data_IF_637876793479
#
_entry.id   IF_637876793479
#
_cell.length_a   1.000
_cell.length_b   1.000
_cell.length_c   1.000
_cell.angle_alpha   90.00
_cell.angle_beta   90.00
_cell.angle_gamma   90.00
#
_symmetry.space_group_name_H-M   'P 1'
#
loop_
_entity.id
_entity.type
_entity.pdbx_description
1 polymer ?
#
# COMPACT_ATOMS: atom_id res chain seq x y z
N UNK A 1 31.53 -13.85 1.58
CA UNK A 1 32.29 -12.73 2.31
C UNK A 1 31.68 -11.58 2.08
N UNK A 2 31.04 -10.38 3.05
CA UNK A 2 30.11 -9.48 2.80
C UNK A 2 30.88 -8.29 1.99
N UNK A 3 30.31 -7.85 1.38
CA UNK A 3 30.54 -6.60 0.71
C UNK A 3 30.36 -5.89 1.24
N UNK A 4 31.71 -4.87 1.72
CA UNK A 4 31.78 -3.57 2.64
C UNK A 4 31.12 -2.29 2.06
N UNK A 5 30.39 -2.51 1.89
CA UNK A 5 29.29 -1.39 1.43
C UNK A 5 29.50 -0.09 1.88
N UNK A 6 30.07 0.90 1.71
CA UNK A 6 29.36 2.12 2.37
C UNK A 6 28.52 2.73 2.76
N UNK A 7 28.16 3.05 4.11
CA UNK A 7 26.33 2.96 4.53
C UNK A 7 26.21 4.46 3.91
N UNK A 8 25.38 4.00 3.25
CA UNK A 8 24.92 4.87 2.19
C UNK A 8 23.59 5.85 2.85
N UNK A 9 24.07 6.99 3.01
CA UNK A 9 23.39 8.19 3.86
C UNK A 9 22.77 9.35 3.02
N UNK A 10 21.85 10.01 3.33
CA UNK A 10 21.09 11.44 2.72
C UNK A 10 21.57 12.28 3.75
N UNK A 11 22.06 13.70 3.38
CA UNK A 11 21.77 14.95 4.45
C UNK A 11 20.48 15.64 4.37
N UNK A 12 19.96 16.35 5.73
CA UNK A 12 18.93 16.37 5.86
C UNK A 12 18.75 17.96 6.60
N UNK A 13 18.46 19.34 6.07
CA UNK A 13 18.31 20.05 7.38
C UNK A 13 16.67 20.08 8.09
N UNK A 14 16.48 19.70 8.95
CA UNK A 14 15.35 19.74 9.70
C UNK A 14 15.25 21.05 10.65
N UNK A 15 14.22 21.41 10.35
CA UNK A 15 13.50 22.97 11.05
C UNK A 15 13.02 22.25 12.48
N UNK A 16 13.20 22.88 13.79
CA UNK A 16 12.46 22.32 15.21
C UNK A 16 11.95 23.33 15.63
N UNK A 17 10.74 23.12 15.70
CA UNK A 17 9.85 24.08 16.68
C UNK A 17 9.91 23.76 18.23
N UNK A 18 10.86 24.25 18.91
CA UNK A 18 11.53 23.44 20.44
C UNK A 18 10.18 23.76 21.47
N UNK A 19 9.61 24.77 21.45
CA UNK A 19 8.10 24.66 22.35
C UNK A 19 7.32 24.09 21.98
N UNK A 20 7.39 23.19 20.92
CA UNK A 20 5.94 22.39 20.46
C UNK A 20 6.90 20.85 20.45
N UNK A 21 8.00 20.42 20.62
CA UNK A 21 8.65 19.33 20.12
C UNK A 21 8.65 19.08 19.19
N UNK A 22 8.72 19.80 17.41
CA UNK A 22 7.95 18.95 16.77
C UNK A 22 8.69 19.82 15.40
N UNK A 23 8.64 19.29 14.73
CA UNK A 23 9.57 19.30 13.13
C UNK A 23 8.38 20.33 12.34
N UNK A 24 8.89 21.29 12.20
CA UNK A 24 8.29 22.67 11.29
C UNK A 24 8.50 21.88 9.87
N UNK A 25 9.56 21.72 9.51
CA UNK A 25 9.72 20.98 8.24
C UNK A 25 11.28 20.72 7.25
N UNK A 26 11.33 19.96 6.46
CA UNK A 26 12.72 19.31 6.33
C UNK A 26 13.23 19.67 4.93
N UNK A 27 14.08 20.55 4.68
CA UNK A 27 14.91 20.72 3.78
C UNK A 27 15.71 20.23 2.88
N UNK A 28 15.78 19.25 1.77
CA UNK A 28 16.42 17.88 1.35
C UNK A 28 16.29 18.19 -0.15
N UNK A 29 17.58 17.70 -0.72
CA UNK A 29 17.78 17.03 -1.73
C UNK A 29 16.91 16.12 -2.89
N UNK A 30 17.29 16.15 -3.88
CA UNK A 30 16.25 15.36 -4.40
C UNK A 30 16.48 13.57 -4.21
N UNK A 31 17.90 13.90 -3.31
CA UNK A 31 18.04 12.04 -3.53
C UNK A 31 17.30 11.77 -2.64
N UNK A 32 16.61 12.57 -1.26
CA UNK A 32 15.16 12.00 -0.12
C UNK A 32 14.20 11.92 -0.73
N UNK A 33 14.18 13.22 -1.51
CA UNK A 33 12.08 12.98 -2.08
C UNK A 33 12.28 11.86 -2.60
N UNK A 34 13.11 11.75 -4.40
CA UNK A 34 12.71 10.59 -5.10
C UNK A 34 12.55 9.20 -4.00
N UNK A 35 13.19 9.43 -2.44
CA UNK A 35 13.01 8.05 -1.95
C UNK A 35 11.95 8.19 -1.35
N UNK A 36 11.50 9.34 -0.96
CA UNK A 36 10.53 9.61 -0.16
C UNK A 36 8.92 9.44 -1.27
N UNK A 37 9.43 9.48 -2.26
CA UNK A 37 8.06 9.58 -3.17
C UNK A 37 7.77 8.26 -3.82
N UNK A 38 9.10 7.40 -3.75
CA UNK A 38 8.78 6.26 -4.24
C UNK A 38 8.45 5.31 -3.60
N UNK A 39 8.13 5.51 -2.16
CA UNK A 39 6.69 4.53 -1.38
C UNK A 39 5.60 4.25 -1.95
N UNK A 40 4.98 5.51 -2.34
CA UNK A 40 4.06 4.97 -3.87
C UNK A 40 3.81 4.03 -4.79
N UNK A 41 4.85 3.56 -4.85
CA UNK A 41 5.32 2.62 -5.59
C UNK A 41 5.61 1.16 -5.55
N UNK A 42 5.69 1.21 -4.11
CA UNK A 42 5.80 -0.20 -3.43
C UNK A 42 4.79 -1.11 -3.17
N UNK A 43 4.88 -2.25 -3.80
CA UNK A 43 3.98 -2.75 -3.07
C UNK A 43 3.68 -3.12 -2.19
N UNK A 44 2.45 -3.56 -1.26
CA UNK A 44 2.62 -3.75 0.15
C UNK A 44 3.07 -4.72 0.30
N UNK A 45 3.42 -5.81 0.19
CA UNK A 45 4.08 -7.06 0.68
C UNK A 45 5.70 -6.82 0.84
N UNK A 46 5.82 -6.19 -0.05
CA UNK A 46 7.52 -5.27 0.17
C UNK A 46 7.79 -4.32 1.41
N UNK A 47 5.97 -3.50 1.01
CA UNK A 47 6.85 -2.58 2.65
C UNK A 47 6.29 -3.59 3.76
N UNK A 48 5.59 -4.30 4.27
CA UNK A 48 5.50 -5.33 5.31
C UNK A 48 6.85 -6.10 5.42
N UNK A 49 7.55 -6.68 4.60
CA UNK A 49 8.89 -7.03 4.37
C UNK A 49 10.06 -5.88 4.96
N UNK A 50 9.96 -5.11 4.40
CA UNK A 50 11.29 -4.36 4.65
C UNK A 50 10.73 -3.38 5.80
N UNK A 51 9.50 -3.35 6.37
CA UNK A 51 9.74 -2.65 7.64
C UNK A 51 8.91 -3.88 9.03
N UNK A 52 9.60 -5.31 8.40
CA UNK A 52 8.88 -5.99 10.07
C UNK A 52 9.73 -5.48 11.13
N UNK A 53 10.71 -4.91 11.20
CA UNK A 53 11.36 -4.81 12.45
C UNK A 53 11.20 -3.37 13.31
N UNK A 54 10.57 -2.94 12.16
CA UNK A 54 9.61 -1.41 12.85
C UNK A 54 8.26 -1.46 12.80
N UNK A 55 7.57 -2.44 12.50
CA UNK A 55 5.96 -3.14 12.53
C UNK A 55 5.70 -3.86 13.55
N UNK A 56 5.44 -3.07 14.76
CA UNK A 56 5.26 -4.11 16.19
C UNK A 56 4.13 -4.38 15.58
N UNK A 57 2.98 -3.82 15.66
CA UNK A 57 1.28 -4.01 14.98
C UNK A 57 0.49 -3.13 13.66
N UNK A 58 1.33 -2.51 12.86
CA UNK A 58 0.92 -1.34 12.37
C UNK A 58 0.89 -1.97 10.98
N UNK A 59 -0.21 -1.60 9.87
CA UNK A 59 -0.77 -1.76 8.43
C UNK A 59 -2.06 -2.50 8.24
N UNK A 60 -2.69 -3.09 9.19
CA UNK A 60 -3.81 -3.44 9.54
C UNK A 60 -4.34 -4.84 8.89
N UNK A 61 -4.78 -5.60 8.35
CA UNK A 61 -5.08 -7.20 8.11
C UNK A 61 -3.63 -7.35 6.94
N UNK A 62 -3.56 -6.79 6.65
CA UNK A 62 -2.67 -7.06 5.17
C UNK A 62 -1.20 -7.83 5.85
N UNK A 63 -0.41 -7.27 7.13
CA UNK A 63 0.53 -7.57 7.98
C UNK A 63 0.22 -9.18 8.18
N UNK A 64 -0.82 -9.60 8.99
CA UNK A 64 -1.68 -11.10 8.87
C UNK A 64 -1.63 -11.74 7.51
N UNK A 65 -2.33 -11.31 6.89
CA UNK A 65 -2.16 -12.35 5.24
C UNK A 65 -0.95 -12.23 4.81
N UNK A 66 0.52 -11.95 4.91
CA UNK A 66 1.48 -11.79 4.70
C UNK A 66 2.16 -12.91 5.62
N UNK A 67 1.89 -12.69 7.13
CA UNK A 67 2.46 -13.56 8.35
C UNK A 67 1.89 -14.92 7.47
N UNK A 68 0.59 -15.21 7.31
CA UNK A 68 -0.18 -16.60 6.87
C UNK A 68 0.54 -16.71 5.35
N UNK A 69 1.06 -16.41 4.75
CA UNK A 69 1.44 -17.11 3.44
C UNK A 69 2.81 -17.74 3.91
N UNK A 70 3.53 -16.74 4.63
CA UNK A 70 4.79 -17.65 5.58
C UNK A 70 4.23 -18.86 5.80
N UNK A 71 3.45 -19.02 6.62
CA UNK A 71 2.71 -20.71 7.29
C UNK A 71 2.77 -21.30 5.91
N UNK A 72 1.76 -20.77 5.49
CA UNK A 72 1.08 -21.79 4.20
C UNK A 72 2.44 -22.15 3.45
N UNK A 73 3.54 -21.45 3.06
CA UNK A 73 4.41 -21.87 2.06
C UNK A 73 5.24 -23.05 3.01
N UNK A 74 5.52 -22.89 4.26
CA UNK A 74 5.72 -23.89 5.20
C UNK A 74 5.27 -25.34 5.75
N UNK A 75 4.00 -25.32 5.29
CA UNK A 75 3.07 -26.20 5.11
C UNK A 75 3.07 -26.32 3.60
N UNK A 76 3.88 -26.20 2.50
CA UNK A 76 3.74 -26.75 1.19
C UNK A 76 2.53 -26.20 0.61
N UNK A 77 1.39 -25.21 1.15
CA UNK A 77 0.34 -25.16 0.09
C UNK A 77 0.11 -23.78 -0.64
N UNK A 78 1.74 -23.30 -0.90
CA UNK A 78 1.85 -22.23 -1.70
C UNK A 78 2.52 -23.17 -2.96
N UNK A 79 1.78 -22.55 -4.04
CA UNK A 79 1.30 -23.59 -5.20
C UNK A 79 3.05 -24.05 -6.04
N UNK A 80 4.07 -22.92 -5.83
CA UNK A 80 5.88 -23.03 -6.17
C UNK A 80 6.55 -21.95 -5.50
N UNK A 81 7.98 -22.19 -5.70
CA UNK A 81 9.13 -21.32 -5.08
C UNK A 81 8.70 -19.82 -5.90
N UNK A 82 8.35 -19.50 -7.19
CA UNK A 82 8.09 -18.55 -7.63
C UNK A 82 6.70 -17.91 -7.15
N UNK A 83 5.72 -18.41 -6.99
CA UNK A 83 4.52 -17.69 -6.18
C UNK A 83 4.92 -17.36 -4.89
N UNK A 84 5.63 -18.58 -3.94
CA UNK A 84 6.02 -17.75 -2.72
C UNK A 84 6.88 -15.99 -3.04
N UNK A 85 7.61 -16.13 -4.14
CA UNK A 85 8.57 -14.84 -4.68
C UNK A 85 8.04 -13.49 -4.94
N UNK A 86 6.55 -13.84 -5.79
CA UNK A 86 5.70 -13.28 -5.97
C UNK A 86 5.24 -12.52 -4.86
N UNK A 87 4.98 -13.17 -3.76
CA UNK A 87 4.00 -12.72 -2.40
C UNK A 87 4.81 -12.16 -1.59
N UNK A 88 5.74 -12.72 -1.48
CA UNK A 88 6.73 -12.39 0.04
C UNK A 88 7.70 -11.30 -0.68
N UNK A 89 8.11 -11.64 -1.85
CA UNK A 89 9.23 -10.67 -2.43
C UNK A 89 8.43 -9.62 -3.49
N UNK A 90 7.17 -9.39 -3.69
CA UNK A 90 7.19 -8.90 -4.95
C UNK A 90 7.56 -7.68 -5.19
N UNK A 91 7.51 -7.25 -6.74
CA UNK A 91 8.45 -6.63 -7.45
C UNK A 91 7.20 -5.31 -7.94
N UNK A 92 8.34 -4.16 -8.08
CA UNK A 92 7.47 -2.82 -8.39
C UNK A 92 7.69 -3.11 -10.06
N UNK A 93 6.88 -2.53 -10.59
CA UNK A 93 7.26 -2.49 -11.80
C UNK A 93 8.27 -1.37 -12.08
N UNK A 94 8.00 -0.14 -11.33
CA UNK A 94 9.11 0.90 -11.38
C UNK A 94 10.35 0.39 -10.82
N UNK A 95 10.60 -0.67 -10.78
CA UNK A 95 11.98 -1.96 -9.67
C UNK A 95 13.51 -0.86 -10.83
N UNK A 96 12.98 -1.17 -11.73
CA UNK A 96 14.35 -0.30 -12.81
C UNK A 96 14.50 1.28 -12.57
N UNK A 97 13.71 2.34 -11.80
CA UNK A 97 13.92 3.72 -11.50
C UNK A 97 14.06 3.40 -10.06
N UNK A 98 13.94 2.38 -9.23
CA UNK A 98 14.21 2.09 -7.55
C UNK A 98 15.87 2.17 -7.86
N UNK A 99 16.21 1.24 -8.74
CA UNK A 99 17.75 0.72 -9.02
C UNK A 99 19.14 2.15 -8.79
N UNK A 100 18.28 3.61 -9.27
CA UNK A 100 18.69 4.66 -9.37
C UNK A 100 18.94 5.27 -7.79
N UNK A 101 17.90 4.90 -7.52
CA UNK A 101 17.54 5.82 -5.86
C UNK A 101 19.31 5.45 -5.04
N UNK A 102 19.90 7.23 -4.54
CA UNK A 102 20.85 7.04 -3.57
C UNK A 102 20.67 6.01 -2.46
N UNK A 103 19.55 5.78 -1.80
CA UNK A 103 19.44 4.63 -0.90
C UNK A 103 18.97 3.59 -1.19
N UNK A 104 19.82 2.15 -1.09
CA UNK A 104 19.35 0.97 -1.51
C UNK A 104 18.14 0.64 -0.32
N UNK A 105 17.17 0.72 -0.93
CA UNK A 105 16.32 0.11 0.41
C UNK A 105 15.90 -1.19 0.22
N UNK A 106 16.38 -1.95 -0.85
CA UNK A 106 15.71 -3.37 -0.93
C UNK A 106 17.25 -4.44 -1.20
N UNK A 107 17.69 -5.62 -0.09
CA UNK A 107 18.35 -6.42 -0.77
C UNK A 107 18.25 -7.00 -2.11
N UNK A 108 18.90 -6.61 -2.78
CA UNK A 108 18.83 -7.00 -4.43
C UNK A 108 19.71 -8.35 -4.73
N UNK A 109 20.45 -9.06 -3.72
CA UNK A 109 21.21 -10.30 -3.65
C UNK A 109 20.30 -10.75 -4.65
N UNK A 110 19.05 -11.60 -4.44
CA UNK A 110 18.30 -12.56 -5.25
C UNK A 110 17.93 -12.39 -6.87
N UNK A 111 17.40 -10.69 -6.82
CA UNK A 111 16.56 -10.11 -7.35
C UNK A 111 16.88 -10.60 -9.15
N UNK A 112 16.70 -11.32 -9.74
CA UNK A 112 16.56 -11.73 -11.04
C UNK A 112 16.40 -11.51 -12.00
N UNK A 113 16.49 -11.45 -13.34
CA UNK A 113 15.47 -10.99 -14.80
C UNK A 113 15.54 -12.48 -15.77
N UNK A 114 14.14 -12.77 -16.34
CA UNK A 114 14.70 -14.18 -17.52
C UNK A 114 14.13 -13.53 -18.49
N UNK A 115 15.41 -13.83 -19.82
CA UNK A 115 15.69 -13.25 -21.30
C UNK A 115 15.20 -14.49 -22.09
N UNK A 116 14.26 -14.20 -22.77
CA UNK A 116 14.05 -14.94 -23.80
C UNK A 116 14.74 -14.90 -24.83
N UNK A 117 15.26 -16.08 -25.43
CA UNK A 117 15.73 -16.73 -26.79
C UNK A 117 15.83 -15.64 -27.84
N UNK A 118 14.29 -15.62 -28.30
CA UNK A 118 14.16 -15.20 -29.44
C UNK A 118 12.78 -13.83 -29.48
N UNK A 119 12.67 -13.30 -28.46
CA UNK A 119 11.71 -11.91 -28.56
C UNK A 119 12.45 -10.81 -27.56
N UNK A 120 13.50 -11.03 -27.07
CA UNK A 120 14.00 -10.17 -26.22
C UNK A 120 13.47 -9.61 -24.71
N UNK A 121 11.92 -10.14 -24.76
CA UNK A 121 11.57 -9.85 -23.84
C UNK A 121 12.18 -10.16 -22.52
N UNK A 122 12.21 -9.31 -21.37
CA UNK A 122 12.72 -9.63 -20.10
C UNK A 122 11.27 -9.94 -19.03
N UNK A 123 11.41 -10.55 -18.12
CA UNK A 123 10.59 -11.14 -17.41
C UNK A 123 10.98 -10.94 -16.26
N UNK A 124 10.24 -10.49 -15.12
CA UNK A 124 10.40 -10.62 -13.79
C UNK A 124 10.96 -11.52 -12.94
N UNK A 125 9.82 -12.98 -13.69
CA UNK A 125 9.61 -13.70 -12.99
C UNK A 125 9.39 -15.40 -13.95
N UNK A 126 9.98 -16.16 -13.45
CA UNK A 126 10.64 -17.45 -14.63
C UNK A 126 9.41 -17.67 -15.36
N UNK A 127 8.01 -17.83 -14.57
CA UNK A 127 6.97 -18.26 -14.99
C UNK A 127 6.33 -17.88 -15.93
N UNK A 128 6.63 -16.54 -16.04
CA UNK A 128 5.89 -15.91 -17.62
C UNK A 128 5.45 -16.31 -18.60
N UNK A 129 4.51 -15.72 -19.65
CA UNK A 129 4.81 -16.41 -20.99
C UNK A 129 5.48 -15.70 -21.37
N UNK A 130 6.38 -15.44 -22.69
CA UNK A 130 6.31 -14.93 -23.71
C UNK A 130 5.79 -14.92 -24.55
N UNK A 131 5.59 -13.71 -25.57
CA UNK A 131 4.18 -13.88 -26.70
C UNK A 131 4.49 -14.71 -27.69
N UNK A 132 5.83 -15.13 -27.72
CA UNK A 132 6.31 -15.79 -29.13
C UNK A 132 6.79 -17.35 -28.35
N UNK A 133 5.74 -17.82 -27.36
CA UNK A 133 6.14 -19.15 -26.78
C UNK A 133 7.15 -20.37 -26.39
N UNK A 134 8.06 -18.92 -26.94
CA UNK A 134 9.33 -19.82 -26.57
C UNK A 134 9.56 -19.80 -25.10
N UNK A 135 10.39 -20.29 -23.59
CA UNK A 135 10.97 -20.20 -22.99
C UNK A 135 11.71 -19.33 -22.43
N UNK A 136 11.94 -18.76 -21.57
CA UNK A 136 13.07 -17.80 -21.05
C UNK A 136 14.50 -18.82 -20.99
N UNK A 137 15.40 -18.71 -21.92
CA UNK A 137 16.47 -18.99 -21.86
C UNK A 137 17.59 -18.84 -21.01
N UNK A 138 17.86 -17.73 -20.77
CA UNK A 138 18.94 -17.38 -19.54
C UNK A 138 18.19 -16.52 -18.38
N UNK A 139 19.36 -16.65 -17.68
CA UNK A 139 19.01 -15.56 -16.24
C UNK A 139 20.13 -14.56 -16.32
N UNK A 140 19.41 -13.18 -16.08
CA UNK A 140 20.40 -12.67 -15.33
C UNK A 140 20.19 -11.30 -13.88
N UNK A 141 21.28 -11.22 -14.18
CA UNK A 141 22.11 -10.24 -12.98
C UNK A 141 22.30 -9.32 -13.44
N UNK A 142 21.99 -8.15 -12.55
CA UNK A 142 22.25 -6.91 -12.37
C UNK A 142 22.98 -6.42 -11.43
N UNK A 143 24.56 -6.42 -12.51
CA UNK A 143 25.64 -6.16 -10.67
C UNK A 143 25.92 -4.43 -10.67
N UNK A 144 25.17 -3.48 -11.41
CA UNK A 144 25.36 -2.19 -11.02
C UNK A 144 25.20 -1.43 -11.94
N UNK A 145 24.89 -0.43 -11.95
CA UNK A 145 24.66 0.88 -12.85
C UNK A 145 25.47 1.58 -13.69
N UNK A 146 25.31 1.53 -15.21
CA UNK A 146 26.61 1.88 -15.74
C UNK A 146 26.55 3.60 -15.86
N UNK A 147 27.61 3.96 -15.78
CA UNK A 147 28.24 4.96 -15.31
C UNK A 147 28.05 6.50 -16.46
N UNK A 148 27.38 5.84 -17.52
CA UNK A 148 27.05 6.80 -18.87
C UNK A 148 25.85 8.00 -18.97
N UNK A 149 25.14 7.19 -17.22
CA UNK A 149 24.07 8.64 -17.27
C UNK A 149 24.54 9.15 -16.37
N UNK A 150 24.58 10.67 -16.36
CA UNK A 150 24.23 11.66 -15.19
C UNK A 150 23.90 10.99 -13.70
N UNK A 151 24.57 10.66 -12.79
CA UNK A 151 24.23 10.74 -11.42
C UNK A 151 23.44 11.71 -11.00
N UNK A 152 23.27 13.37 -11.82
CA UNK A 152 22.83 14.18 -10.54
C UNK A 152 21.69 14.65 -11.77
N UNK A 153 21.06 14.20 -12.37
CA UNK A 153 19.51 13.88 -12.99
C UNK A 153 18.40 13.51 -12.62
N UNK A 154 18.78 13.21 -11.01
CA UNK A 154 17.34 12.85 -10.42
C UNK A 154 16.74 11.24 -10.92
N UNK A 155 15.89 10.32 -10.19
CA UNK A 155 14.94 9.88 -10.27
C UNK A 155 13.67 9.40 -10.67
N UNK A 156 12.68 10.56 -9.86
CA UNK A 156 11.59 10.82 -10.43
C UNK A 156 11.42 12.47 -10.31
N UNK A 157 11.82 13.04 -9.52
CA UNK A 157 11.84 14.69 -9.45
C UNK A 157 12.97 15.07 -9.82
N UNK A 158 12.66 16.14 -10.26
CA UNK A 158 13.48 17.60 -11.01
C UNK A 158 14.49 17.88 -10.04
N UNK A 159 16.52 17.74 -10.66
CA UNK A 159 17.07 18.21 -9.55
C UNK A 159 17.15 19.38 -9.79
N UNK A 160 16.52 20.36 -10.09
CA UNK A 160 17.33 21.76 -10.39
C UNK A 160 17.10 22.65 -9.12
N UNK A 161 16.09 22.72 -8.27
CA UNK A 161 15.69 23.13 -7.16
C UNK A 161 15.46 22.36 -5.35
N UNK A 162 16.17 22.72 -4.53
CA UNK A 162 15.55 22.17 -3.26
C UNK A 162 14.39 21.98 -2.67
N UNK A 163 13.82 21.05 -2.18
CA UNK A 163 12.64 21.06 -1.41
C UNK A 163 12.65 21.09 -0.46
N UNK A 164 11.26 21.57 0.14
CA UNK A 164 10.63 21.67 1.31
C UNK A 164 9.64 20.82 1.39
N UNK A 165 9.52 19.86 2.59
CA UNK A 165 8.80 18.90 2.98
C UNK A 165 8.30 19.27 4.95
N UNK A 166 6.99 19.37 4.84
CA UNK A 166 6.51 19.56 5.77
C UNK A 166 6.33 18.34 6.92
N UNK A 167 5.78 18.32 8.56
CA UNK A 167 5.40 16.92 8.67
C UNK A 167 4.78 16.34 7.83
N UNK A 168 3.74 16.66 7.75
CA UNK A 168 2.26 16.04 6.72
C UNK A 168 2.81 15.73 5.58
N UNK A 169 3.64 15.85 5.60
CA UNK A 169 4.41 15.13 3.83
C UNK A 169 3.68 15.97 2.80
N UNK A 170 3.46 17.29 2.97
CA UNK A 170 3.51 18.29 1.53
C UNK A 170 4.97 18.53 1.45
N UNK A 171 5.52 18.39 -0.41
CA UNK A 171 6.50 18.45 -0.69
C UNK A 171 6.21 19.83 -1.55
N UNK A 172 7.08 20.89 -1.54
CA UNK A 172 6.99 22.22 -1.99
C UNK A 172 8.63 22.62 -2.29
N UNK A 173 8.47 23.39 -3.06
CA UNK A 173 10.09 23.83 -4.06
C UNK A 173 10.45 24.83 -2.78
N UNK A 174 11.89 24.79 -2.23
CA UNK A 174 12.26 25.67 -1.21
C UNK A 174 12.24 27.17 -1.77
N UNK A 175 11.58 28.07 -1.41
CA UNK A 175 11.52 29.83 -1.99
C UNK A 175 11.65 30.36 -0.32
N UNK A 176 11.87 31.76 -0.22
CA UNK A 176 11.53 32.62 0.38
C UNK A 176 10.27 32.74 0.74
N UNK A 177 9.64 32.82 0.14
CA UNK A 177 7.62 32.98 -0.02
C UNK A 177 7.53 31.85 0.57
N UNK A 178 7.76 30.42 0.51
CA UNK A 178 7.21 29.33 1.66
C UNK A 178 7.98 29.54 2.74
N UNK A 179 8.88 30.07 3.22
CA UNK A 179 9.29 30.31 4.60
C UNK A 179 8.56 31.43 5.34
N UNK A 180 8.72 32.40 4.60
CA UNK A 180 7.63 34.01 5.35
C UNK A 180 5.98 33.34 5.45
N UNK A 181 5.94 32.23 4.75
CA UNK A 181 4.58 32.23 4.99
C UNK A 181 4.17 30.78 5.96
N UNK A 182 5.46 30.40 6.68
CA UNK A 182 4.93 29.58 7.67
C UNK A 182 5.50 30.79 9.02
N UNK A 183 5.53 31.95 9.00
CA UNK A 183 5.75 32.78 9.86
C UNK A 183 6.28 32.36 11.32
N UNK A 184 7.90 31.26 10.96
CA UNK A 184 7.92 30.73 12.49
C UNK A 184 8.79 31.82 13.40
N UNK A 185 8.99 31.63 13.77
CA UNK A 185 10.01 33.01 14.63
C UNK A 185 11.15 32.36 15.43
N UNK A 186 10.78 30.78 16.39
CA UNK A 186 12.14 30.31 17.06
C UNK A 186 11.48 29.04 16.71
N UNK A 187 12.40 29.01 15.28
CA UNK A 187 13.22 28.06 14.78
C UNK A 187 14.63 27.26 15.23
N UNK A 188 15.22 25.96 15.52
CA UNK A 188 16.11 25.40 15.41
C UNK A 188 16.81 24.85 13.90
N UNK A 189 17.74 25.36 13.57
CA UNK A 189 18.19 24.48 12.29
C UNK A 189 19.32 23.08 12.59
N UNK A 190 18.53 21.55 12.20
CA UNK A 190 19.84 20.94 13.04
C UNK A 190 19.84 19.93 11.65
N UNK A 191 21.24 19.45 11.36
CA UNK A 191 21.63 18.59 10.39
C UNK A 191 21.42 16.77 10.73
N UNK A 192 20.63 16.23 9.39
CA UNK A 192 20.80 15.04 10.24
C UNK A 192 21.23 14.24 8.89
N UNK A 193 21.90 13.37 9.10
CA UNK A 193 21.62 12.10 8.24
C UNK A 193 21.42 11.11 8.13
N UNK A 194 20.33 10.67 7.61
CA UNK A 194 19.54 9.91 7.49
C UNK A 194 19.73 8.45 6.43
N UNK A 195 20.03 7.18 7.09
CA UNK A 195 20.45 5.78 6.37
C UNK A 195 18.92 5.30 6.49
N UNK A 196 19.36 3.86 5.83
CA UNK A 196 18.47 2.76 5.30
C UNK A 196 17.39 2.21 6.30
N UNK A 197 17.48 2.74 7.61
CA UNK A 197 16.98 1.68 8.48
C UNK A 197 16.48 3.46 9.45
N UNK A 198 16.26 4.24 9.38
CA UNK A 198 15.24 5.63 9.55
C UNK A 198 14.94 6.12 8.64
N UNK A 199 14.57 5.23 7.11
CA UNK A 199 14.39 5.88 6.18
C UNK A 199 13.06 4.51 6.19
N UNK A 200 13.37 3.26 6.51
CA UNK A 200 12.10 2.09 6.95
C UNK A 200 11.88 2.62 7.64
N UNK A 201 11.95 3.40 9.03
CA UNK A 201 11.40 3.43 10.14
C UNK A 201 10.11 5.14 9.66
N UNK A 202 10.95 5.36 9.00
CA UNK A 202 10.09 6.96 8.11
C UNK A 202 8.79 6.55 7.38
N UNK A 203 9.11 5.13 6.53
CA UNK A 203 7.75 4.87 6.01
C UNK A 203 6.94 4.46 6.74
N UNK A 204 7.47 3.54 7.45
CA UNK A 204 6.22 2.61 8.72
C UNK A 204 5.85 3.69 9.55
N UNK A 205 6.36 4.85 9.99
CA UNK A 205 6.02 6.31 11.01
C UNK A 205 4.84 6.22 9.87
N UNK A 206 4.98 7.04 8.44
CA UNK A 206 4.06 7.70 7.67
C UNK A 206 2.81 7.11 7.15
N UNK A 207 2.66 5.04 7.56
CA UNK A 207 1.69 4.83 7.25
C UNK A 207 0.36 4.81 8.30
N UNK A 208 0.89 5.31 9.86
CA UNK A 208 0.08 5.15 10.76
C UNK A 208 -0.19 6.30 11.48
N UNK A 209 0.92 7.54 11.06
CA UNK A 209 0.78 9.02 11.95
C UNK A 209 1.16 10.33 10.70
N UNK A 210 0.38 11.18 11.45
CA UNK A 210 -0.41 12.41 10.40
C UNK A 210 1.23 13.05 10.32
N UNK A 211 2.44 13.10 11.67
CA UNK A 211 3.56 13.80 11.74
C UNK A 211 4.87 12.98 11.60
N UNK A 212 5.19 12.07 10.84
CA UNK A 212 6.33 11.44 10.55
C UNK A 212 7.63 11.47 10.93
N UNK A 213 7.97 13.08 10.42
CA UNK A 213 9.18 13.70 10.73
C UNK A 213 9.63 13.41 12.18
N UNK A 214 7.93 14.18 12.88
CA UNK A 214 8.21 14.59 14.63
C UNK A 214 8.43 12.86 15.29
N UNK A 215 8.12 12.27 14.79
CA UNK A 215 7.86 10.97 15.31
C UNK A 215 9.24 10.05 15.36
N UNK A 216 10.29 10.51 13.95
CA UNK A 216 11.67 10.32 14.38
C UNK A 216 13.01 10.83 14.79
N UNK A 217 12.46 12.29 14.29
CA UNK A 217 13.68 13.46 14.79
C UNK A 217 13.26 13.55 16.01
N UNK A 218 12.35 13.69 16.86
CA UNK A 218 11.81 14.50 18.33
C UNK A 218 11.37 12.98 18.96
N UNK A 219 11.51 11.33 18.78
CA UNK A 219 11.34 10.51 19.30
C UNK A 219 10.13 10.41 20.03
N UNK A 220 8.60 11.08 19.20
CA UNK A 220 7.31 11.11 19.91
C UNK A 220 6.83 9.75 19.05
N UNK A 221 5.94 9.18 20.06
CA UNK A 221 5.59 7.62 20.10
C UNK A 221 4.80 8.04 19.71
N UNK A 222 3.70 7.49 18.51
CA UNK A 222 2.06 7.37 18.32
C UNK A 222 1.45 7.17 19.89
N UNK A 223 0.26 7.36 19.85
CA UNK A 223 -0.38 6.89 20.86
C UNK A 223 -1.25 5.78 20.23
N UNK A 224 -0.74 4.44 21.21
CA UNK A 224 -1.01 3.02 20.61
C UNK A 224 -2.81 3.18 20.43
N UNK A 225 -3.65 3.74 21.40
CA UNK A 225 -5.26 3.56 21.49
C UNK A 225 -5.19 4.35 20.65
N UNK A 226 -5.62 4.31 19.56
CA UNK A 226 -7.46 4.47 18.71
C UNK A 226 -7.33 3.29 17.68
N UNK A 227 -8.07 2.75 18.21
CA UNK A 227 -8.97 1.71 17.45
C UNK A 227 -9.98 2.42 16.87
N UNK A 228 -9.62 2.84 15.46
CA UNK A 228 -11.11 3.41 14.83
C UNK A 228 -11.71 2.13 14.17
N UNK A 229 -12.99 1.96 14.61
CA UNK A 229 -13.80 1.35 14.10
C UNK A 229 -14.17 1.81 12.77
N UNK A 230 -14.18 1.36 11.83
CA UNK A 230 -14.04 1.57 10.36
C UNK A 230 -15.58 1.21 10.13
N UNK A 231 -16.67 2.06 9.67
CA UNK A 231 -17.84 1.39 9.47
C UNK A 231 -18.09 1.36 7.54
N UNK A 232 -18.76 -0.25 7.98
CA UNK A 232 -18.86 0.09 5.93
C UNK A 232 -19.76 0.97 5.40
N UNK A 233 -18.90 1.11 3.91
CA UNK A 233 -19.95 1.85 2.83
C UNK A 233 -19.41 3.77 3.61
N UNK A 234 -18.56 4.05 4.17
CA UNK A 234 -18.14 5.09 3.70
C UNK A 234 -16.91 5.51 2.39
N UNK A 235 -16.15 4.42 2.31
CA UNK A 235 -15.24 4.88 1.71
C UNK A 235 -15.51 4.17 -0.10
N UNK A 236 -16.43 4.97 -1.22
CA UNK A 236 -16.86 4.45 -1.89
C UNK A 236 -15.66 4.37 -2.92
N UNK A 237 -15.04 3.02 -3.68
CA UNK A 237 -14.36 3.11 -5.13
C UNK A 237 -14.60 4.23 -5.99
N UNK A 238 -13.36 5.01 -6.92
CA UNK A 238 -13.33 6.00 -7.60
C UNK A 238 -14.71 5.40 -8.91
N UNK A 239 -15.83 5.77 -9.29
CA UNK A 239 -16.87 5.26 -10.66
C UNK A 239 -16.13 5.15 -11.51
N UNK A 240 -15.41 4.08 -12.47
CA UNK A 240 -14.85 3.78 -13.39
C UNK A 240 -15.46 4.83 -14.20
N UNK A 241 -15.64 5.66 -14.99
CA UNK A 241 -15.85 6.36 -16.49
C UNK A 241 -15.72 5.21 -17.46
N UNK A 242 -16.79 4.50 -17.90
CA UNK A 242 -17.19 3.66 -18.86
C UNK A 242 -15.76 3.39 -19.80
N UNK A 243 -14.72 2.63 -19.28
CA UNK A 243 -13.76 1.86 -20.16
C UNK A 243 -14.46 0.86 -20.62
N UNK A 244 -15.14 1.15 -21.48
CA UNK A 244 -15.42 0.05 -22.86
C UNK A 244 -14.24 -0.94 -23.51
N UNK A 245 -13.72 -2.06 -22.42
CA UNK A 245 -13.15 -3.39 -22.56
C UNK A 245 -13.11 -3.95 -21.16
N UNK A 246 -14.09 -4.09 -20.69
CA UNK A 246 -14.04 -5.42 -19.80
C UNK A 246 -15.16 -6.57 -20.21
N UNK A 247 -14.66 -7.40 -21.04
CA UNK A 247 -15.76 -8.01 -21.43
C UNK A 247 -16.66 -8.43 -19.97
N UNK A 248 -17.75 -8.59 -20.19
CA UNK A 248 -18.41 -9.15 -18.97
C UNK A 248 -18.72 -10.47 -18.09
N UNK A 249 -17.64 -10.78 -17.87
CA UNK A 249 -16.96 -12.66 -17.52
C UNK A 249 -17.21 -12.04 -16.19
N UNK A 250 -18.81 -12.27 -15.39
CA UNK A 250 -18.79 -12.11 -13.65
C UNK A 250 -18.05 -13.06 -13.02
N UNK A 251 -16.52 -12.92 -13.14
CA UNK A 251 -16.00 -13.43 -12.21
C UNK A 251 -16.65 -13.76 -10.41
N UNK A 252 -17.24 -14.72 -9.84
CA UNK A 252 -18.26 -14.00 -8.99
C UNK A 252 -17.58 -15.01 -7.88
N UNK A 253 -16.60 -14.88 -6.86
CA UNK A 253 -16.34 -15.80 -5.41
C UNK A 253 -17.06 -16.06 -4.61
N UNK A 254 -17.50 -17.58 -4.13
CA UNK A 254 -19.01 -18.08 -3.20
C UNK A 254 -17.57 -18.33 -1.90
N UNK A 255 -18.50 -17.72 -1.10
CA UNK A 255 -17.52 -17.43 0.53
C UNK A 255 -18.84 -17.63 1.52
N UNK A 256 -18.52 -19.42 2.32
CA UNK A 256 -19.31 -19.10 3.67
C UNK A 256 -18.80 -18.49 4.85
N UNK A 257 -19.42 -17.71 5.06
CA UNK A 257 -18.88 -16.87 6.65
C UNK A 257 -19.38 -17.44 8.06
N UNK A 258 -18.88 -17.53 8.68
CA UNK A 258 -19.45 -18.04 10.32
C UNK A 258 -19.56 -16.71 10.98
N UNK A 259 -20.46 -16.50 12.03
CA UNK A 259 -20.47 -15.21 12.27
C UNK A 259 -21.17 -15.70 13.56
N UNK A 260 -20.56 -14.96 14.44
CA UNK A 260 -21.08 -14.16 16.15
C UNK A 260 -22.28 -13.49 15.88
N UNK A 261 -23.25 -14.11 15.72
CA UNK A 261 -24.73 -13.27 15.77
C UNK A 261 -25.34 -11.91 17.02
N UNK A 262 -24.93 -12.35 17.81
CA UNK A 262 -24.85 -11.57 19.29
C UNK A 262 -24.01 -10.34 19.11
N UNK A 263 -23.17 -10.54 18.61
CA UNK A 263 -21.51 -9.56 18.29
C UNK A 263 -21.59 -8.93 16.83
N UNK A 264 -22.45 -9.30 15.97
CA UNK A 264 -22.41 -9.00 14.26
C UNK A 264 -21.09 -8.95 14.00
N UNK A 265 -20.57 -10.12 14.48
CA UNK A 265 -18.78 -10.00 13.96
C UNK A 265 -18.69 -11.68 13.13
N UNK A 266 -18.33 -11.16 11.87
CA UNK A 266 -17.28 -12.86 11.13
C UNK A 266 -16.25 -13.23 12.07
N UNK A 267 -16.42 -14.48 12.50
CA UNK A 267 -15.29 -15.21 12.87
C UNK A 267 -14.17 -15.79 12.37
N UNK A 268 -14.95 -16.07 11.19
CA UNK A 268 -14.40 -16.83 9.72
C UNK A 268 -15.19 -17.31 8.65
N UNK A 269 -14.34 -17.12 7.39
CA UNK A 269 -14.83 -17.39 6.55
C UNK A 269 -14.29 -18.86 5.76
N UNK A 270 -14.85 -20.02 5.46
CA UNK A 270 -14.51 -20.92 4.50
C UNK A 270 -14.51 -20.39 3.16
N UNK A 271 -13.14 -20.24 2.64
CA UNK A 271 -13.15 -20.10 1.59
C UNK A 271 -11.95 -21.19 0.78
N UNK A 272 -12.06 -21.24 -1.04
CA UNK A 272 -11.25 -21.72 -1.94
C UNK A 272 -10.29 -21.36 -2.08
N UNK A 273 -9.57 -21.29 -2.98
CA UNK A 273 -8.39 -21.27 -3.70
C UNK A 273 -8.60 -20.31 -4.47
N UNK A 274 -9.50 -19.81 -5.14
CA UNK A 274 -9.67 -18.27 -5.74
C UNK A 274 -9.91 -17.59 -4.62
N UNK A 275 -10.54 -17.69 -3.77
CA UNK A 275 -10.79 -16.08 -2.43
C UNK A 275 -9.32 -15.64 -2.48
N UNK A 276 -8.45 -17.23 -1.65
CA UNK A 276 -7.23 -17.09 -1.11
C UNK A 276 -6.35 -16.42 -2.12
N UNK A 277 -6.29 -16.43 -3.09
CA UNK A 277 -5.63 -15.80 -4.07
C UNK A 277 -5.26 -14.08 -4.44
N UNK A 278 -7.41 -14.35 -4.59
CA UNK A 278 -7.59 -12.88 -4.64
C UNK A 278 -6.85 -12.21 -3.35
N UNK A 279 -6.58 -12.46 -2.44
CA UNK A 279 -6.30 -11.80 -0.97
C UNK A 279 -4.74 -11.42 -1.25
N UNK A 280 -4.30 -12.43 -1.80
CA UNK A 280 -2.95 -12.94 -1.94
C UNK A 280 -2.40 -11.48 -2.96
N UNK A 281 -3.18 -11.37 -3.88
CA UNK A 281 -3.10 -10.38 -4.84
C UNK A 281 -3.38 -9.32 -4.33
N UNK A 282 -3.47 -8.61 -3.28
CA UNK A 282 -3.87 -7.56 -2.30
C UNK A 282 -2.19 -7.06 -2.09
N UNK A 283 -1.20 -7.99 -1.35
CA UNK A 283 0.27 -7.98 -1.02
C UNK A 283 1.01 -7.18 -2.38
N UNK A 284 1.14 -7.80 -4.07
CA UNK A 284 1.24 -7.27 -4.77
C UNK A 284 0.50 -5.99 -5.27
N UNK A 285 -0.33 -5.20 -4.60
CA UNK A 285 -0.89 -4.15 -5.17
C UNK A 285 0.20 -2.80 -4.96
N UNK A 286 0.87 -2.03 -5.27
CA UNK A 286 1.68 -0.54 -4.98
C UNK A 286 0.54 0.29 -3.95
N UNK A 287 1.30 0.80 -3.03
CA UNK A 287 0.33 1.37 -1.90
C UNK A 287 -0.69 2.31 -2.87
N UNK A 288 0.01 3.57 -3.72
CA UNK A 288 -0.97 4.64 -3.87
C UNK A 288 -1.98 4.03 -4.85
N UNK A 289 -2.04 2.97 -5.38
CA UNK A 289 -3.30 2.28 -5.93
C UNK A 289 -4.61 2.86 -4.70
N UNK A 290 -4.39 2.60 -3.70
CA UNK A 290 -5.35 2.92 -2.64
C UNK A 290 -6.22 4.03 -2.27
N UNK A 291 -5.04 5.44 -2.26
CA UNK A 291 -5.19 6.48 -2.48
C UNK A 291 -5.71 7.47 -3.88
N UNK A 292 -5.42 6.63 -4.85
CA UNK A 292 -6.00 6.65 -6.71
C UNK A 292 -7.51 6.01 -6.34
N UNK A 293 -7.60 4.83 -5.99
CA UNK A 293 -9.11 4.30 -6.08
C UNK A 293 -10.16 4.79 -5.25
N UNK A 294 -9.64 5.09 -3.75
CA UNK A 294 -10.17 5.65 -2.81
C UNK A 294 -9.79 7.04 -2.12
N UNK A 295 -10.15 7.92 -3.03
CA UNK A 295 -10.02 8.94 -2.47
C UNK A 295 -10.36 9.96 -0.81
N UNK A 296 -11.46 8.94 -0.54
CA UNK A 296 -11.59 9.31 0.80
C UNK A 296 -11.50 7.87 1.71
N UNK A 297 -10.49 7.37 1.42
CA UNK A 297 -10.02 6.52 2.72
C UNK A 297 -9.60 7.13 4.12
N UNK A 298 -10.29 6.43 4.88
CA UNK A 298 -10.25 7.06 6.56
C UNK A 298 -8.41 6.56 6.81
N UNK A 299 -7.12 6.94 6.17
CA UNK A 299 -6.21 6.62 6.09
C UNK A 299 -5.45 7.19 7.21
N UNK A 300 -4.98 6.67 8.89
CA UNK A 300 -4.27 7.63 9.77
C UNK A 300 -3.11 7.93 9.40
N UNK A 301 -2.08 7.63 8.27
CA UNK A 301 -1.58 8.23 7.78
C UNK A 301 -1.29 9.25 7.05
N UNK A 302 0.26 10.09 6.87
CA UNK A 302 0.25 11.51 6.08
C UNK A 302 0.54 10.64 4.78
N UNK A 303 0.82 9.24 4.37
CA UNK A 303 0.90 9.03 2.83
C UNK A 303 -0.55 9.55 2.20
N UNK A 304 -1.67 9.64 2.42
CA UNK A 304 -2.26 9.78 1.46
C UNK A 304 -2.45 11.55 1.20
N UNK A 305 -2.23 12.48 2.02
CA UNK A 305 -1.92 13.95 1.94
C UNK A 305 -0.53 13.56 0.61
N UNK A 306 0.48 13.15 0.91
CA UNK A 306 1.47 12.55 -0.14
C UNK A 306 0.99 12.58 -1.54
N UNK A 307 0.57 11.63 -1.76
CA UNK A 307 -0.02 10.83 -2.87
C UNK A 307 -1.32 12.30 -3.31
N UNK A 308 -1.96 13.01 -2.79
CA UNK A 308 -2.39 13.95 -3.22
C UNK A 308 -1.61 15.79 -3.47
N UNK A 309 -0.44 15.73 -2.64
CA UNK A 309 0.40 16.83 -2.63
C UNK A 309 1.16 16.27 -4.08
N UNK A 310 1.37 15.18 -4.76
CA UNK A 310 2.38 14.77 -5.60
C UNK A 310 0.85 14.79 -7.27
N UNK A 311 -0.19 14.18 -7.23
CA UNK A 311 -0.97 14.71 -8.04
C UNK A 311 -1.00 16.23 -8.43
N UNK A 312 -1.26 17.24 -7.68
CA UNK A 312 -1.15 18.92 -7.55
C UNK A 312 0.60 19.37 -7.46
N UNK A 313 1.48 18.58 -7.74
CA UNK A 313 2.82 19.24 -7.73
C UNK A 313 2.58 19.68 -9.60
N UNK A 314 3.44 20.69 -10.37
CA UNK A 314 3.60 20.98 -10.89
C UNK A 314 4.40 20.24 -11.82
N UNK A 315 4.12 20.02 -12.79
CA UNK A 315 4.75 19.06 -13.83
C UNK A 315 6.47 19.06 -13.91
N UNK A 316 6.91 20.22 -14.23
CA UNK A 316 8.00 20.66 -14.01
C UNK A 316 8.71 20.26 -12.85
N UNK A 317 8.27 19.98 -11.40
CA UNK A 317 9.19 19.19 -10.38
C UNK A 317 8.93 18.37 -10.05
N UNK A 318 8.64 17.20 -11.84
CA UNK A 318 9.24 16.07 -12.29
C UNK A 318 10.09 15.72 -13.09
N UNK A 319 10.96 14.66 -13.26
CA UNK A 319 11.99 14.46 -14.28
C UNK A 319 10.89 14.49 -15.89
N UNK A 320 10.16 14.08 -15.81
CA UNK A 320 9.01 14.01 -16.47
C UNK A 320 7.56 13.28 -16.33
N UNK A 321 6.66 13.79 -17.58
CA UNK A 321 5.49 13.67 -17.43
C UNK A 321 5.22 11.79 -16.87
N UNK A 322 5.65 10.59 -17.76
CA UNK A 322 5.82 9.36 -17.27
C UNK A 322 6.52 9.12 -16.07
N UNK A 323 7.46 10.26 -15.34
CA UNK A 323 8.08 9.66 -13.89
C UNK A 323 6.55 10.08 -12.92
N UNK A 324 6.41 11.39 -13.30
CA UNK A 324 4.85 11.85 -12.35
C UNK A 324 3.88 10.93 -12.26
N UNK A 325 3.31 10.02 -13.64
CA UNK A 325 2.34 9.15 -13.59
C UNK A 325 3.00 8.05 -13.04
N UNK A 326 3.62 7.68 -13.27
CA UNK A 326 4.10 6.50 -12.41
C UNK A 326 4.20 6.32 -10.68
N UNK A 327 4.21 7.31 -10.71
CA UNK A 327 3.92 7.78 -9.17
C UNK A 327 2.51 7.95 -8.62
N UNK A 328 1.56 8.46 -9.67
CA UNK A 328 0.14 8.51 -9.34
C UNK A 328 -0.51 7.36 -9.51
N UNK A 329 0.01 6.74 -10.80
CA UNK A 329 -1.21 5.40 -11.27
C UNK A 329 0.20 4.13 -11.86
N UNK A 330 0.73 3.93 -10.66
CA UNK A 330 1.74 2.32 -11.14
C UNK A 330 0.89 1.83 -11.51
N UNK A 331 1.49 0.53 -12.06
CA UNK A 331 0.88 -0.38 -13.16
C UNK A 331 2.04 -1.61 -11.82
N UNK A 332 1.09 -2.59 -11.92
CA UNK A 332 1.34 -4.27 -11.60
C UNK A 332 2.73 -4.53 -12.25
N UNK A 333 3.76 -5.06 -11.45
CA UNK A 333 4.96 -5.65 -12.28
C UNK A 333 4.55 -6.54 -13.10
N UNK A 334 5.00 -7.06 -14.00
CA UNK A 334 4.52 -7.91 -15.46
C UNK A 334 4.95 -9.30 -14.77
N UNK A 335 3.73 -10.21 -15.10
CA UNK A 335 3.45 -11.36 -14.76
C UNK A 335 2.74 -11.85 -13.47
N UNK A 336 1.82 -10.40 -12.93
CA UNK A 336 0.94 -10.58 -12.09
C UNK A 336 -0.98 -10.37 -12.11
N UNK A 337 -1.18 -9.59 -13.18
CA UNK A 337 -2.30 -9.85 -13.83
C UNK A 337 -3.24 -10.65 -13.52
N UNK A 338 -2.79 -11.92 -14.12
CA UNK A 338 -3.48 -13.24 -13.97
C UNK A 338 -3.74 -13.48 -13.12
N UNK A 339 -3.27 -12.98 -11.87
CA UNK A 339 -3.38 -13.22 -10.58
C UNK A 339 -4.22 -11.94 -10.19
N UNK A 340 -4.80 -11.07 -10.51
CA UNK A 340 -5.28 -9.96 -10.19
C UNK A 340 -6.62 -9.58 -10.99
N UNK A 341 -7.69 -10.31 -11.72
CA UNK A 341 -8.96 -10.36 -12.40
C UNK A 341 -9.59 -9.80 -12.08
N UNK A 342 -10.23 -9.80 -10.66
CA UNK A 342 -11.63 -9.25 -10.11
C UNK A 342 -11.15 -7.84 -9.92
N UNK A 343 -9.70 -7.52 -9.95
CA UNK A 343 -9.75 -5.89 -9.08
C UNK A 343 -9.67 -5.19 -10.82
N UNK A 344 -8.91 -5.59 -11.49
CA UNK A 344 -8.39 -5.53 -13.25
C UNK A 344 -7.17 -4.20 -13.23
N UNK A 345 -6.69 -4.45 -12.25
CA UNK A 345 -5.16 -3.77 -12.28
C UNK A 345 -4.06 -3.89 -13.99
N UNK A 346 -4.12 -3.30 -14.52
CA UNK A 346 -2.84 -3.23 -15.01
C UNK A 346 -1.40 -3.63 -15.05
N UNK A 347 -1.17 -3.96 -16.06
CA UNK A 347 0.36 -4.37 -15.89
C UNK A 347 1.13 -3.92 -16.48
N UNK A 348 2.36 -3.12 -16.00
CA UNK A 348 3.65 -2.25 -17.01
C UNK A 348 3.70 -3.19 -18.09
N UNK A 349 4.51 -2.55 -19.60
CA UNK A 349 4.81 -3.18 -20.27
C UNK A 349 6.49 -3.95 -19.69
N UNK A 350 6.77 -5.49 -20.37
CA UNK A 350 7.84 -6.11 -19.91
C UNK A 350 9.16 -4.61 -20.68
N UNK A 351 9.91 -4.92 -19.93
CA UNK A 351 11.75 -4.25 -20.50
C UNK A 351 12.33 -5.03 -21.81
N UNK A 352 12.98 -4.43 -22.76
CA UNK A 352 13.64 -5.03 -23.17
C UNK A 352 15.01 -5.37 -22.69
N UNK A 353 15.67 -6.97 -23.26
CA UNK A 353 16.84 -6.79 -22.93
C UNK A 353 18.15 -5.96 -23.46
N UNK A 354 17.56 -5.10 -24.35
CA UNK A 354 18.45 -4.02 -25.02
C UNK A 354 18.53 -2.86 -23.78
N UNK A 355 17.36 -2.38 -23.59
CA UNK A 355 17.27 -1.92 -22.41
C UNK A 355 18.15 -1.79 -21.02
N UNK A 356 18.23 -3.03 -20.69
CA UNK A 356 19.01 -3.80 -19.66
C UNK A 356 20.26 -3.35 -20.04
N UNK A 357 20.69 -3.90 -21.02
CA UNK A 357 22.08 -3.35 -21.46
C UNK A 357 22.64 -1.85 -21.54
N UNK A 358 21.75 -1.46 -21.70
CA UNK A 358 22.55 -0.08 -21.91
C UNK A 358 22.38 0.71 -20.50
N UNK A 359 21.60 -0.03 -19.62
CA UNK A 359 21.34 1.38 -17.95
C UNK A 359 22.20 0.41 -16.96
N UNK A 360 22.54 -0.97 -17.21
CA UNK A 360 23.72 -2.02 -16.20
C UNK A 360 24.07 -2.34 -16.43
N UNK A 361 25.55 -3.18 -15.51
CA UNK A 361 26.20 -3.96 -16.16
C UNK A 361 25.60 -5.32 -16.23
N UNK A 362 25.65 -6.18 -16.72
CA UNK A 362 24.98 -7.48 -16.71
C UNK A 362 25.97 -8.63 -16.86
N UNK A 363 25.66 -9.41 -15.89
CA UNK A 363 25.88 -11.18 -15.98
C UNK A 363 24.57 -12.06 -16.73
N UNK A 364 24.97 -12.96 -17.74
CA UNK A 364 23.85 -13.50 -18.23
C UNK A 364 24.74 -15.06 -17.99
N UNK A 365 23.51 -15.91 -17.67
CA UNK A 365 23.43 -17.23 -17.85
C UNK A 365 22.86 -18.07 -18.38
N UNK A 366 22.84 -18.72 -19.57
CA UNK A 366 21.79 -20.04 -19.62
C UNK A 366 21.30 -20.77 -18.32
N UNK A 367 20.14 -20.36 -18.54
CA UNK A 367 19.67 -21.79 -17.55
C UNK A 367 20.03 -23.05 -18.63
N UNK A 368 20.17 -24.09 -17.54
CA UNK A 368 20.26 -25.50 -17.84
C UNK A 368 19.20 -26.57 -18.35
N UNK A 369 19.01 -27.28 -19.53
CA UNK A 369 18.13 -28.00 -19.89
C UNK A 369 17.72 -28.90 -18.87
N UNK A 370 17.74 -29.15 -17.61
CA UNK A 370 17.35 -29.72 -16.65
C UNK A 370 16.87 -29.24 -15.53
N UNK A 371 15.08 -28.55 -15.72
CA UNK A 371 14.48 -28.86 -14.65
C UNK A 371 13.40 -30.12 -15.18
N UNK A 372 13.35 -30.73 -14.44
CA UNK A 372 11.96 -31.91 -13.56
C UNK A 372 10.69 -31.18 -14.11
N UNK A 373 10.06 -30.82 -14.80
CA UNK A 373 8.88 -30.57 -14.90
C UNK A 373 8.12 -31.36 -14.32
N UNK A 374 8.41 -31.68 -12.73
CA UNK A 374 7.39 -32.00 -12.14
C UNK A 374 5.51 -31.41 -12.98
N UNK A 375 5.08 -31.89 -13.26
CA UNK A 375 3.99 -31.63 -14.04
C UNK A 375 3.15 -30.50 -13.03
N UNK A 376 3.79 -29.30 -13.27
CA UNK A 376 3.01 -27.71 -12.68
C UNK A 376 1.72 -27.91 -12.94
N UNK A 377 0.90 -28.26 -12.10
CA UNK A 377 -0.24 -28.36 -11.90
C UNK A 377 -0.74 -27.04 -12.12
N UNK A 378 -1.56 -27.11 -13.72
CA UNK A 378 -2.12 -25.88 -14.49
C UNK A 378 -2.90 -25.11 -14.17
N UNK A 379 -2.78 -24.85 -12.20
CA UNK A 379 -3.15 -23.91 -11.86
C UNK A 379 -3.05 -22.37 -11.90
N UNK A 380 -3.76 -21.65 -12.09
CA UNK A 380 -3.34 -20.20 -12.24
C UNK A 380 -2.95 -19.54 -11.43
N UNK A 381 -3.46 -20.14 -10.14
CA UNK A 381 -2.93 -19.36 -8.45
C UNK A 381 -2.25 -19.36 -7.74
N UNK A 382 -1.60 -18.53 -6.98
CA UNK A 382 -0.65 -18.80 -6.17
C UNK A 382 -0.94 -19.85 -4.72
N UNK A 383 -2.39 -20.35 -3.94
CA UNK A 383 -2.06 -21.67 -3.57
C UNK A 383 -2.65 -22.68 -4.15
N UNK A 384 -2.36 -23.74 -3.09
CA UNK A 384 -2.66 -24.99 -3.98
C UNK A 384 -4.41 -25.69 -3.83
N UNK A 385 -4.89 -25.90 -4.85
CA UNK A 385 -6.60 -26.02 -4.96
C UNK A 385 -7.12 -26.88 -3.18
N UNK A 386 -6.78 -26.22 -2.18
CA UNK A 386 -8.38 -26.98 -1.27
C UNK A 386 -8.72 -26.16 -0.55
N UNK A 387 -9.21 -26.20 0.96
CA UNK A 387 -10.28 -25.08 1.24
C UNK A 387 -9.32 -24.74 2.75
N UNK A 388 -9.44 -23.56 2.76
CA UNK A 388 -9.22 -22.12 3.77
C UNK A 388 -9.83 -22.04 4.76
N UNK A 389 -9.43 -21.59 5.89
CA UNK A 389 -9.75 -20.66 6.60
C UNK A 389 -9.72 -19.49 6.92
N UNK A 390 -10.21 -18.37 6.50
CA UNK A 390 -10.26 -17.03 6.57
C UNK A 390 -10.64 -16.10 7.75
N UNK A 391 -9.69 -15.83 8.81
CA UNK A 391 -10.12 -15.16 9.87
C UNK A 391 -10.73 -13.68 9.34
N UNK A 392 -11.53 -12.95 10.29
CA UNK A 392 -11.58 -11.86 10.08
C UNK A 392 -10.67 -10.30 10.21
N UNK A 393 -9.48 -11.03 10.52
CA UNK A 393 -8.09 -10.50 10.33
C UNK A 393 -7.60 -10.46 8.91
N UNK A 394 -7.94 -11.37 8.06
CA UNK A 394 -7.53 -11.74 6.92
C UNK A 394 -6.62 -12.69 7.37
N UNK A 395 -6.12 -13.20 8.51
CA UNK A 395 -5.55 -14.43 8.28
C UNK A 395 -5.53 -15.63 8.24
N UNK A 396 -4.94 -16.39 7.25
CA UNK A 396 -5.50 -17.53 6.37
C UNK A 396 -5.10 -18.78 6.81
N UNK A 397 -5.50 -19.62 6.78
CA UNK A 397 -4.68 -21.26 7.51
C UNK A 397 -5.26 -22.27 6.54
N UNK A 398 -4.87 -23.19 6.55
CA UNK A 398 -5.72 -24.48 6.01
C UNK A 398 -7.09 -24.38 6.91
N UNK A 399 -7.81 -24.89 6.49
CA UNK A 399 -9.26 -25.33 7.04
C UNK A 399 -9.14 -26.77 7.84
N UNK A 400 -9.85 -26.64 9.27
CA UNK A 400 -9.51 -27.81 10.02
C UNK A 400 -10.75 -27.34 11.16
N UNK A 401 -11.44 -28.27 11.19
CA UNK A 401 -12.90 -28.60 12.65
C UNK A 401 -12.51 -28.39 13.47
N UNK A 402 -11.16 -28.38 13.93
CA UNK A 402 -10.21 -28.27 15.45
C UNK A 402 -10.30 -26.67 15.47
N UNK A 403 -9.67 -26.14 14.51
CA UNK A 403 -9.59 -24.49 14.19
C UNK A 403 -11.00 -23.91 14.41
N UNK A 404 -11.96 -24.47 13.67
CA UNK A 404 -13.40 -23.94 13.84
C UNK A 404 -13.91 -24.19 15.11
N UNK A 405 -13.74 -25.41 15.87
CA UNK A 405 -14.59 -25.28 17.08
C UNK A 405 -13.84 -24.77 17.86
N UNK A 406 -12.56 -24.48 17.71
CA UNK A 406 -11.89 -23.28 18.94
C UNK A 406 -12.53 -22.18 19.29
N UNK A 407 -12.46 -21.34 17.49
CA UNK A 407 -13.03 -20.04 17.47
C UNK A 407 -14.80 -20.13 17.58
N UNK A 408 -15.41 -21.64 17.62
CA UNK A 408 -17.07 -21.32 17.74
C UNK A 408 -17.47 -21.77 19.12
N UNK A 409 -16.45 -22.52 20.11
CA UNK A 409 -16.57 -22.38 21.67
C UNK A 409 -16.57 -21.09 22.17
N UNK A 410 -15.85 -20.12 21.44
CA UNK A 410 -16.09 -18.85 22.24
C UNK A 410 -17.21 -18.02 22.19
N UNK A 411 -18.56 -18.59 21.51
CA UNK A 411 -19.44 -17.74 21.16
C UNK A 411 -20.79 -19.09 21.55
N UNK A 412 -21.75 -17.85 21.78
CA UNK A 412 -23.31 -18.57 22.12
C UNK A 412 -24.32 -18.79 20.72
N UNK A 413 -24.28 -18.37 19.80
CA UNK A 413 -25.34 -18.00 19.02
C UNK A 413 -23.87 -18.33 17.80
N UNK A 414 -24.43 -18.98 16.91
CA UNK A 414 -23.20 -18.69 15.60
C UNK A 414 -24.25 -19.34 14.75
N UNK A 415 -24.29 -18.18 13.30
CA UNK A 415 -25.27 -17.94 12.25
C UNK A 415 -23.94 -18.94 11.09
N UNK A 416 -24.45 -19.12 10.22
CA UNK A 416 -23.80 -19.52 8.70
C UNK A 416 -24.37 -18.24 7.80
N UNK A 417 -23.75 -17.84 6.76
CA UNK A 417 -24.05 -17.22 5.56
C UNK A 417 -23.50 -17.46 4.78
N UNK A 418 -24.00 -17.11 3.11
CA UNK A 418 -23.44 -17.37 2.44
C UNK A 418 -23.37 -15.95 1.15
N UNK A 419 -22.47 -15.59 1.25
CA UNK A 419 -22.12 -14.74 0.65
C UNK A 419 -21.24 -14.69 -1.22
N UNK A 420 -21.92 -13.69 -2.21
CA UNK A 420 -21.18 -13.74 -3.10
C UNK A 420 -20.02 -12.49 -3.36
N UNK A 421 -18.65 -12.38 -3.60
CA UNK A 421 -17.70 -11.48 -3.73
C UNK A 421 -17.43 -11.49 -5.25
N UNK A 422 -17.97 -10.18 -5.89
CA UNK A 422 -17.73 -9.22 -6.69
C UNK A 422 -17.04 -8.61 -6.48
N UNK A 423 -16.51 -7.75 -7.87
CA UNK A 423 -15.48 -6.55 -8.26
C UNK A 423 -16.02 -5.46 -6.95
N UNK A 424 -17.02 -5.14 -6.62
CA UNK A 424 -17.17 -3.93 -5.87
C UNK A 424 -16.80 -4.71 -4.21
N UNK A 425 -17.59 -5.58 -3.75
CA UNK A 425 -16.90 -6.20 -2.68
C UNK A 425 -15.52 -6.51 -2.52
N UNK A 426 -14.46 -7.11 -3.88
CA UNK A 426 -13.47 -7.22 -3.68
C UNK A 426 -12.64 -5.86 -3.55
N UNK A 427 -13.03 -4.70 -3.78
CA UNK A 427 -12.26 -3.22 -3.47
C UNK A 427 -12.45 -3.12 -2.28
N UNK A 428 -13.88 -2.90 -1.97
CA UNK A 428 -14.33 -2.50 -0.55
C UNK A 428 -13.56 -3.73 0.30
N UNK A 429 -13.40 -5.01 -0.24
CA UNK A 429 -12.26 -6.17 0.92
C UNK A 429 -10.43 -5.32 1.21
N UNK A 430 -10.28 -5.11 -0.52
CA UNK A 430 -8.93 -3.95 -0.20
C UNK A 430 -8.55 -3.06 0.30
N UNK A 431 -9.60 -2.40 0.56
CA UNK A 431 -9.50 -1.07 1.25
C UNK A 431 -9.59 -1.12 2.62
N UNK A 432 -10.41 -2.07 2.95
CA UNK A 432 -10.60 -2.77 4.70
C UNK A 432 -9.50 -3.33 4.86
N UNK A 433 -8.67 -4.32 4.40
CA UNK A 433 -7.32 -4.48 4.48
C UNK A 433 -6.14 -4.05 4.78
N UNK A 434 -6.44 -2.77 4.46
CA UNK A 434 -5.20 -1.64 5.01
C UNK A 434 -5.27 -1.02 5.71
N UNK A 435 -6.67 -0.54 6.20
CA UNK A 435 -7.11 0.15 7.40
C UNK A 435 -8.03 -0.46 8.24
N UNK A 436 -8.26 -1.64 8.58
CA UNK A 436 -9.18 -2.13 9.28
C UNK A 436 -8.13 -3.19 9.84
N UNK A 437 -8.58 -3.68 11.27
CA UNK A 437 -8.09 -5.14 12.07
C UNK A 437 -9.54 -5.63 12.13
N UNK A 438 -10.07 -5.88 11.33
CA UNK A 438 -11.42 -6.48 11.31
C UNK A 438 -12.45 -6.80 9.67
N UNK A 439 -11.64 -6.72 8.71
CA UNK A 439 -11.91 -6.36 7.21
C UNK A 439 -13.43 -7.62 7.09
N UNK A 440 -13.22 -8.77 7.05
CA UNK A 440 -14.17 -9.38 6.75
C UNK A 440 -15.99 -8.73 7.51
N UNK A 441 -15.96 -8.76 8.62
CA UNK A 441 -16.72 -7.74 9.61
C UNK A 441 -17.03 -6.54 9.05
N UNK A 442 -16.03 -6.13 8.27
CA UNK A 442 -16.39 -4.34 7.77
C UNK A 442 -16.89 -4.45 6.19
N UNK A 443 -16.07 -5.33 5.24
CA UNK A 443 -17.69 -5.39 4.03
C UNK A 443 -18.72 -6.31 4.45
N UNK A 444 -19.02 -7.19 4.96
CA UNK A 444 -19.94 -8.70 5.04
C UNK A 444 -21.22 -8.11 5.95
N UNK A 445 -20.64 -7.32 6.85
CA UNK A 445 -21.66 -7.29 7.75
C UNK A 445 -22.17 -5.70 8.05
N UNK A 446 -23.08 -5.58 7.33
CA UNK A 446 -23.66 -4.00 7.25
C UNK A 446 -24.31 -2.96 8.65
N UNK A 447 -23.57 -2.79 9.01
CA UNK A 447 -23.99 -1.90 10.27
C UNK A 447 -25.06 -1.29 10.07
N UNK A 448 -26.23 -0.93 10.28
CA UNK A 448 -26.77 -0.12 9.93
C UNK A 448 -26.55 1.23 10.68
N UNK A 449 -26.88 2.45 10.19
CA UNK A 449 -26.52 3.84 10.89
C UNK A 449 -27.11 4.10 11.78
N UNK A 450 -27.15 3.82 13.07
CA UNK A 450 -28.03 4.14 14.04
C UNK A 450 -28.33 5.70 14.11
N UNK A 451 -29.91 6.00 13.57
CA UNK A 451 -30.74 6.79 13.78
C UNK A 451 -30.27 7.87 14.65
N UNK A 452 -29.84 8.72 14.63
CA UNK A 452 -29.27 9.83 15.65
C UNK A 452 -30.31 10.14 15.99
N UNK A 453 -30.93 10.19 17.35
CA UNK A 453 -32.47 10.72 17.77
C UNK A 453 -32.33 11.92 17.13
N UNK A 454 -32.89 12.93 16.79
CA UNK A 454 -32.93 14.03 16.27
C UNK A 454 -33.63 14.56 17.71
N UNK A 455 -32.46 15.82 18.35
CA UNK A 455 -33.00 16.39 19.10
C UNK A 455 -34.25 17.13 19.21
N UNK A 456 -35.48 16.55 20.52
CA UNK A 456 -36.39 17.15 20.04
C UNK A 456 -36.27 18.76 20.19
N UNK A 457 -37.43 19.33 19.20
CA UNK A 457 -37.26 21.02 19.14
C UNK A 457 -37.52 21.82 20.53
N UNK A 458 -36.55 22.41 21.34
CA UNK A 458 -37.12 22.91 22.91
C UNK A 458 -38.20 23.97 22.16
N UNK A 459 -39.47 23.91 23.53
CA UNK A 459 -40.67 24.95 23.06
C UNK A 459 -39.96 26.66 23.20
N UNK A 460 -41.18 27.51 22.08
CA UNK A 460 -40.57 28.79 21.88
C UNK A 460 -41.07 29.27 23.03
N UNK A 461 -39.68 30.13 24.43
CA UNK A 461 -40.58 31.12 24.88
C UNK A 461 -41.03 31.84 23.83
N UNK A 462 -42.47 32.47 24.12
CA UNK A 462 -43.12 33.34 23.95
C UNK A 462 -42.24 35.04 24.49
N UNK A 463 -41.73 35.46 23.84
CA UNK A 463 -41.74 37.36 24.56
C UNK A 463 -42.87 37.38 24.04
N UNK A 464 -43.33 38.22 25.13
CA UNK A 464 -44.15 39.41 25.22
C UNK A 464 -43.80 40.79 24.98
N UNK A 465 -43.60 41.04 24.14
CA UNK A 465 -43.45 42.84 23.95
C UNK A 465 -44.40 43.79 24.67
N UNK A 466 -43.84 44.33 25.42
CA UNK A 466 -44.62 45.35 26.29
C UNK A 466 -45.11 46.28 25.01
N UNK A 467 -46.67 47.30 25.11
CA UNK A 467 -47.28 48.32 24.44
C UNK A 467 -47.72 48.60 25.59
N UNK A 468 -47.01 50.03 25.70
CA UNK A 468 -47.67 50.92 26.74
C UNK A 468 -48.81 51.62 25.77
N UNK A 469 -50.22 52.18 26.33
CA UNK A 469 -50.70 53.27 26.38
C UNK A 469 -51.62 53.36 27.20
N UNK A 470 -51.67 54.45 28.31
CA UNK A 470 -52.65 55.09 29.44
C UNK A 470 -53.98 55.00 28.87
N UNK A 471 -55.16 54.84 29.75
CA UNK A 471 -55.98 55.44 30.02
C UNK A 471 -56.25 55.18 31.13
N UNK A 472 -56.35 56.12 32.33
CA UNK A 472 -56.65 56.48 33.72
C UNK A 472 -58.63 56.41 33.16
N UNK A 473 -59.02 55.85 33.65
CA UNK A 473 -60.72 55.46 34.60
C UNK A 473 -61.25 55.40 35.68
N UNK A 474 -61.74 56.19 36.47
CA UNK A 474 -62.97 55.86 37.72
C UNK A 474 -61.81 55.36 39.08
N UNK A 475 -62.25 56.37 39.71
CA UNK A 475 -61.80 56.13 41.64
C UNK A 475 -63.11 55.06 42.26
N UNK A 476 -63.25 54.90 43.51
CA UNK A 476 -63.51 55.13 44.80
C UNK A 476 -62.79 54.52 45.79
#
# INVERSE_FOLDING_TARGET
MAANGALQSVSLKVVVLEERNQVAFVEAGKEFVDVLVSFMTMPIGMIVRLSRDHLKDEMGCLKNLYNSIEKLDKAKLVRSAECKDMLLCPRSAAEFHYRKLKLDLIDRSANEYYVCQSCDLVSFYQTAHCRCENSFKYRVELKGNKSSVPRDEGVFVNPNMPFMIDDEFLVKHSSTKNLVELKIKDDTWRTENIGKDKVLKLMVRSLVSQTPFSDIFMNNLPDSNTSSTICPGKYKPRRAGQSQNVTDSATRISLNLVIDNPRERVLYAEAGEDFVDLLCSFLTIPLCYFFKEFPHLPFKGSMGKLYKNIQDLDDNSFKSKEMKETLVNPKLAPGLAQHNQLIGLEEASNLSFKTLCSNFEIKRTELGSSSNQEEVETGRGFVKPTKFMVENNLSVTHFSLESARKLMNEMEDIKEDKVIVDRDKALHLLAASLVSESALTDVFILKKPKQEKKPKPKPKQVNRKDVDDDECCCCF
#
